data_IF_701587704052
#
_entry.id   IF_701587704052
#
_cell.length_a   1.000
_cell.length_b   1.000
_cell.length_c   1.000
_cell.angle_alpha   90.00
_cell.angle_beta   90.00
_cell.angle_gamma   90.00
#
_symmetry.space_group_name_H-M   'P 1'
#
loop_
_entity.id
_entity.type
_entity.pdbx_description
1 polymer ?
#
# COMPACT_ATOMS: atom_id res chain seq x y z
N UNK A 1 -23.58 10.56 -18.36
CA UNK A 1 -23.38 9.24 -17.25
C UNK A 1 -24.04 9.66 -15.77
N UNK A 2 -25.06 8.90 -14.99
CA UNK A 2 -25.27 9.49 -13.37
C UNK A 2 -23.90 9.25 -12.31
N UNK A 3 -24.03 9.76 -11.58
CA UNK A 3 -22.89 10.23 -10.63
C UNK A 3 -22.51 8.84 -10.11
N UNK A 4 -23.27 8.04 -9.79
CA UNK A 4 -23.32 6.17 -9.67
C UNK A 4 -22.31 5.42 -10.70
N UNK A 5 -22.78 5.91 -11.82
CA UNK A 5 -22.15 4.73 -13.06
C UNK A 5 -20.67 5.72 -13.24
N UNK A 6 -20.39 7.28 -12.96
CA UNK A 6 -19.14 7.84 -13.03
C UNK A 6 -18.15 6.71 -11.80
N UNK A 7 -18.81 7.15 -10.90
CA UNK A 7 -17.61 6.28 -9.30
C UNK A 7 -17.67 4.45 -10.21
N UNK A 8 -18.69 3.89 -10.51
CA UNK A 8 -18.28 2.35 -10.63
C UNK A 8 -17.39 2.17 -11.67
N UNK A 9 -17.63 3.27 -13.04
CA UNK A 9 -16.45 3.25 -13.95
C UNK A 9 -15.48 3.71 -13.81
N UNK A 10 -15.01 4.39 -12.74
CA UNK A 10 -13.30 4.16 -12.18
C UNK A 10 -12.90 3.68 -11.34
N UNK A 11 -14.23 2.79 -10.69
CA UNK A 11 -13.42 1.76 -9.87
C UNK A 11 -13.07 0.07 -10.55
N UNK A 12 -13.83 0.35 -11.76
CA UNK A 12 -13.62 -1.29 -12.24
C UNK A 12 -12.17 -0.77 -13.10
N UNK A 13 -11.32 -2.20 -12.25
CA UNK A 13 -9.85 -2.90 -13.01
C UNK A 13 -9.88 -2.84 -14.71
N UNK A 14 -9.02 -2.82 -15.09
CA UNK A 14 -8.77 -3.56 -16.53
C UNK A 14 -8.28 -4.88 -16.17
N UNK A 15 -8.74 -5.95 -16.66
CA UNK A 15 -8.69 -7.34 -16.70
C UNK A 15 -8.49 -8.28 -17.74
N UNK A 16 -7.57 -9.38 -18.00
CA UNK A 16 -7.58 -9.98 -18.84
C UNK A 16 -8.53 -10.50 -19.45
N UNK A 17 -9.94 -10.51 -18.59
CA UNK A 17 -11.08 -10.98 -19.33
C UNK A 17 -12.24 -9.84 -19.12
N UNK A 18 -13.41 -9.68 -20.00
CA UNK A 18 -14.45 -9.08 -19.44
C UNK A 18 -14.71 -8.85 -18.30
N UNK A 19 -15.44 -8.04 -17.44
CA UNK A 19 -15.18 -7.63 -16.08
C UNK A 19 -16.75 -8.59 -15.99
N UNK A 20 -17.99 -8.63 -16.98
CA UNK A 20 -19.13 -9.12 -17.23
C UNK A 20 -19.07 -10.45 -16.68
N UNK A 21 -17.69 -11.08 -16.79
CA UNK A 21 -17.53 -12.60 -16.15
C UNK A 21 -17.15 -12.70 -15.02
N UNK A 22 -16.88 -11.77 -13.77
CA UNK A 22 -17.00 -11.65 -12.90
C UNK A 22 -18.22 -12.07 -11.62
N UNK A 23 -18.45 -13.77 -11.53
CA UNK A 23 -19.51 -13.80 -10.73
C UNK A 23 -18.82 -13.84 -9.63
N UNK A 24 -18.52 -13.46 -8.98
CA UNK A 24 -17.53 -14.19 -7.47
C UNK A 24 -17.02 -12.80 -7.01
N UNK A 25 -16.95 -12.61 -5.61
CA UNK A 25 -16.37 -11.42 -5.09
C UNK A 25 -14.59 -11.81 -5.01
N UNK A 26 -14.27 -12.97 -5.04
CA UNK A 26 -12.81 -13.51 -4.84
C UNK A 26 -12.68 -14.67 -6.43
N UNK A 27 -12.26 -14.20 -7.14
CA UNK A 27 -12.14 -14.75 -8.09
C UNK A 27 -10.39 -14.85 -8.82
N UNK A 28 -9.60 -16.17 -8.06
CA UNK A 28 -8.60 -16.42 -9.09
C UNK A 28 -8.09 -16.52 -10.39
N UNK A 29 -8.83 -16.56 -11.46
CA UNK A 29 -9.24 -16.60 -12.76
C UNK A 29 -8.87 -14.82 -13.11
N UNK A 30 -9.12 -14.38 -12.98
CA UNK A 30 -8.77 -12.72 -12.81
C UNK A 30 -7.66 -11.78 -12.67
N UNK A 31 -7.08 -11.35 -13.59
CA UNK A 31 -5.53 -10.76 -13.33
C UNK A 31 -5.59 -9.12 -13.88
N UNK A 32 -5.52 -8.43 -12.65
CA UNK A 32 -5.82 -7.01 -12.94
C UNK A 32 -4.31 -6.65 -13.29
N UNK A 33 -4.91 -6.39 -14.62
CA UNK A 33 -3.62 -5.85 -15.23
C UNK A 33 -3.08 -4.56 -15.15
N UNK A 34 -3.69 -3.57 -15.05
CA UNK A 34 -3.61 -2.21 -15.07
C UNK A 34 -2.62 -1.79 -13.29
N UNK A 35 -3.05 -2.65 -12.37
CA UNK A 35 -2.67 -2.98 -11.27
C UNK A 35 -1.31 -3.64 -11.00
N UNK A 36 -1.28 -4.61 -11.79
CA UNK A 36 0.01 -5.84 -11.88
C UNK A 36 1.27 -4.44 -12.66
N UNK A 37 0.68 -3.82 -13.96
CA UNK A 37 1.46 -2.74 -14.43
C UNK A 37 2.09 -1.78 -13.66
N UNK A 38 1.22 -1.07 -13.10
CA UNK A 38 1.63 0.30 -12.20
C UNK A 38 2.31 -0.02 -10.77
N UNK A 39 1.75 -1.25 -10.15
CA UNK A 39 2.76 -1.58 -9.01
C UNK A 39 4.22 -2.13 -9.98
N UNK A 40 4.41 -3.03 -10.80
CA UNK A 40 5.94 -2.79 -11.42
C UNK A 40 6.97 -1.87 -11.81
N UNK A 41 5.71 -0.71 -12.51
CA UNK A 41 6.23 0.38 -13.05
C UNK A 41 6.40 1.23 -11.80
N UNK A 42 6.01 1.56 -10.57
CA UNK A 42 6.63 2.20 -9.11
C UNK A 42 8.10 1.54 -8.58
N UNK A 43 8.15 0.35 -9.22
CA UNK A 43 8.42 -0.44 -8.16
C UNK A 43 10.12 -0.72 -8.91
N UNK A 44 9.98 -0.50 -10.13
CA UNK A 44 11.25 -0.87 -10.71
C UNK A 44 11.72 1.27 -10.89
N UNK A 45 10.77 2.01 -10.48
CA UNK A 45 10.68 3.51 -10.17
C UNK A 45 11.66 3.50 -9.31
N UNK A 46 10.93 3.25 -7.82
CA UNK A 46 11.39 3.12 -6.86
C UNK A 46 13.60 2.97 -6.76
N UNK A 47 13.56 1.54 -7.13
CA UNK A 47 14.39 0.53 -7.04
C UNK A 47 15.62 1.66 -8.14
N UNK A 48 15.55 1.88 -9.35
CA UNK A 48 15.98 2.94 -10.19
C UNK A 48 16.51 4.10 -8.98
N UNK A 49 15.92 4.92 -8.47
CA UNK A 49 16.68 5.71 -7.70
C UNK A 49 17.61 5.65 -6.62
N UNK A 50 17.01 4.60 -5.78
CA UNK A 50 17.97 3.63 -5.09
C UNK A 50 19.03 3.42 -5.48
N UNK A 51 18.86 3.05 -7.17
CA UNK A 51 20.26 2.79 -7.66
C UNK A 51 21.05 3.79 -8.14
N UNK A 52 20.70 4.55 -8.65
CA UNK A 52 21.09 5.99 -9.02
C UNK A 52 21.80 6.71 -7.90
N UNK A 53 21.48 6.99 -7.06
CA UNK A 53 21.65 7.41 -5.40
C UNK A 53 22.95 6.37 -5.39
N UNK A 54 22.93 4.98 -4.80
CA UNK A 54 23.70 4.54 -4.79
C UNK A 54 24.72 4.40 -5.33
N UNK A 55 24.67 4.52 -6.62
CA UNK A 55 26.17 4.35 -7.95
C UNK A 55 26.81 6.21 -8.07
N UNK A 56 26.08 7.05 -7.49
CA UNK A 56 26.42 8.83 -7.45
C UNK A 56 27.10 9.32 -6.38
N UNK A 57 26.89 7.96 -4.97
CA UNK A 57 27.25 8.66 -3.85
C UNK A 57 29.17 8.89 -3.81
N UNK A 58 29.10 10.16 -3.01
CA UNK A 58 30.74 10.63 -3.08
C UNK A 58 31.17 10.73 -1.90
N UNK A 59 32.21 10.77 -1.40
CA UNK A 59 32.60 10.84 -0.46
C UNK A 59 33.29 12.82 -0.06
N UNK A 60 32.43 12.98 0.98
CA UNK A 60 32.77 14.72 0.84
C UNK A 60 31.62 15.25 1.35
N UNK A 61 31.22 15.99 0.67
CA UNK A 61 30.14 17.21 0.79
C UNK A 61 29.15 16.13 0.07
N UNK A 62 27.72 16.17 0.52
CA UNK A 62 27.06 15.64 -0.50
C UNK A 62 26.31 16.67 -1.41
N UNK A 63 25.58 16.18 -2.39
CA UNK A 63 24.29 16.78 -3.29
C UNK A 63 23.45 16.98 -2.69
N UNK A 64 22.80 17.91 -2.36
CA UNK A 64 21.33 18.03 -2.39
C UNK A 64 20.43 16.88 -2.51
N UNK A 65 20.72 16.09 -3.50
CA UNK A 65 19.84 14.42 -3.91
C UNK A 65 20.37 13.52 -3.10
N UNK A 66 21.77 13.65 -2.78
CA UNK A 66 22.76 12.50 -1.99
C UNK A 66 22.48 12.38 -0.63
N UNK A 67 22.14 14.08 0.14
CA UNK A 67 21.91 14.30 1.69
C UNK A 67 20.26 13.83 1.56
N UNK A 68 19.49 13.87 0.38
CA UNK A 68 18.34 13.75 0.92
C UNK A 68 17.84 12.08 1.09
N UNK A 69 18.35 11.26 0.49
CA UNK A 69 18.70 9.57 0.24
C UNK A 69 19.42 9.19 1.46
N UNK A 70 20.61 10.01 1.95
CA UNK A 70 21.28 9.87 3.13
C UNK A 70 20.53 9.88 4.40
N UNK A 71 19.95 11.13 4.71
CA UNK A 71 18.80 10.92 5.75
C UNK A 71 17.53 10.27 5.45
N UNK A 72 17.24 9.71 4.64
CA UNK A 72 15.80 8.54 4.00
C UNK A 72 16.55 7.03 4.91
N UNK A 73 17.97 6.68 4.43
CA UNK A 73 18.61 5.65 4.96
C UNK A 73 19.02 5.37 6.33
N UNK A 74 19.47 6.54 7.11
CA UNK A 74 19.37 6.93 8.42
C UNK A 74 17.76 7.10 9.65
N UNK A 75 17.21 7.36 8.59
CA UNK A 75 16.20 7.65 9.48
C UNK A 75 15.47 6.10 9.71
N UNK A 76 15.28 5.07 8.55
CA UNK A 76 14.77 3.87 8.63
C UNK A 76 15.82 2.92 8.84
N UNK A 77 16.73 3.20 9.14
CA UNK A 77 18.22 2.08 9.52
C UNK A 77 18.03 2.92 11.25
N UNK A 78 17.50 4.01 11.82
CA UNK A 78 17.32 4.20 13.15
C UNK A 78 16.19 3.31 13.59
N UNK A 79 15.05 3.68 12.74
CA UNK A 79 14.26 2.51 13.36
C UNK A 79 14.23 1.00 13.39
N UNK A 80 14.75 0.96 12.17
CA UNK A 80 15.18 -0.69 12.22
C UNK A 80 16.00 -0.76 13.41
N UNK A 81 16.96 -0.34 13.66
CA UNK A 81 17.83 -0.25 15.21
C UNK A 81 17.04 -0.79 16.12
N UNK A 82 15.78 -0.01 16.23
CA UNK A 82 15.24 0.00 17.53
C UNK A 82 14.36 -1.00 17.60
N UNK A 83 14.02 -1.85 16.51
CA UNK A 83 13.11 -3.28 16.55
C UNK A 83 13.84 -4.55 16.26
N UNK A 84 14.78 -4.35 15.91
CA UNK A 84 15.62 -5.37 15.32
C UNK A 84 17.56 -5.21 16.33
N UNK A 85 17.33 -5.90 17.39
CA UNK A 85 18.89 -5.92 17.70
C UNK A 85 20.11 -7.27 17.42
N UNK A 86 19.68 -7.84 16.49
CA UNK A 86 20.15 -8.79 15.84
C UNK A 86 21.00 -8.00 14.99
N UNK A 87 22.61 -7.46 14.56
CA UNK A 87 22.97 -6.97 13.98
C UNK A 87 22.73 -7.69 12.50
N UNK A 88 23.07 -9.19 12.35
CA UNK A 88 23.03 -10.15 11.13
C UNK A 88 21.82 -9.82 10.31
N UNK A 89 20.47 -9.53 11.21
CA UNK A 89 19.37 -9.79 10.16
C UNK A 89 18.99 -8.24 10.10
N UNK A 90 19.74 -7.12 10.57
CA UNK A 90 19.56 -5.67 10.22
C UNK A 90 20.12 -5.02 8.96
N UNK A 91 21.07 -6.06 8.85
CA UNK A 91 21.91 -5.86 7.58
C UNK A 91 20.66 -6.11 6.84
N UNK A 92 19.81 -7.28 6.34
CA UNK A 92 18.94 -7.51 5.49
C UNK A 92 17.65 -6.70 5.24
N UNK A 93 17.13 -6.75 7.04
CA UNK A 93 15.84 -5.92 7.15
C UNK A 93 15.97 -4.73 7.30
N UNK A 94 16.51 -3.53 7.65
CA UNK A 94 16.60 -2.55 6.63
C UNK A 94 16.97 -2.37 5.32
N UNK A 95 17.36 -2.79 4.20
CA UNK A 95 17.24 -2.28 3.02
C UNK A 95 15.81 -2.77 2.11
N UNK A 96 15.52 -3.83 3.17
CA UNK A 96 14.18 -4.27 2.68
C UNK A 96 13.10 -3.51 3.18
N UNK A 97 13.21 -2.68 4.36
CA UNK A 97 12.38 -2.13 4.80
C UNK A 97 12.35 -0.46 3.96
N UNK A 98 13.66 0.12 3.82
CA UNK A 98 13.53 1.15 2.75
C UNK A 98 12.99 0.52 1.44
N UNK A 99 13.45 -0.45 0.82
CA UNK A 99 12.21 -0.76 -0.28
C UNK A 99 10.84 -0.72 -0.34
N UNK A 100 10.27 -1.63 0.75
CA UNK A 100 8.83 -0.79 0.37
C UNK A 100 8.39 -0.29 1.08
N UNK A 101 9.42 0.97 1.95
CA UNK A 101 8.95 2.32 2.14
C UNK A 101 8.63 3.24 0.82
N UNK A 102 9.86 2.63 0.21
CA UNK A 102 9.93 3.63 -1.11
C UNK A 102 8.93 2.95 -2.22
N UNK A 103 8.86 2.11 -2.80
CA UNK A 103 7.87 1.16 -3.01
C UNK A 103 6.23 1.36 -3.15
N UNK A 104 5.67 1.27 -1.53
CA UNK A 104 4.28 1.96 -1.23
C UNK A 104 4.31 3.43 -1.35
N UNK A 105 5.33 4.39 -0.62
CA UNK A 105 5.38 5.62 -0.82
C UNK A 105 4.93 5.81 -2.62
N UNK A 106 5.44 5.24 -3.56
CA UNK A 106 5.47 5.73 -4.87
C UNK A 106 4.07 5.44 -5.31
N UNK A 107 3.75 3.87 -5.17
CA UNK A 107 1.98 3.69 -5.40
C UNK A 107 1.33 4.35 -5.15
N UNK A 108 1.19 4.94 -3.66
CA UNK A 108 0.31 5.87 -2.87
C UNK A 108 0.28 7.36 -3.67
N UNK A 109 1.07 7.69 -4.28
CA UNK A 109 1.85 8.97 -4.36
C UNK A 109 0.99 9.12 -6.26
N UNK A 110 0.40 8.12 -6.79
CA UNK A 110 -0.11 7.83 -8.15
C UNK A 110 -2.00 8.37 -7.47
N UNK A 111 -2.45 8.39 -6.38
CA UNK A 111 -3.16 9.01 -6.05
C UNK A 111 -3.71 10.00 -6.22
N UNK A 112 -2.50 11.17 -6.05
CA UNK A 112 -2.59 12.60 -6.17
C UNK A 112 -2.26 12.85 -8.01
N UNK A 113 -2.45 12.57 -8.93
CA UNK A 113 -2.61 12.25 -9.91
C UNK A 113 -3.95 12.73 -10.22
N UNK A 114 -4.34 13.38 -10.68
CA UNK A 114 -6.11 13.94 -11.03
C UNK A 114 -6.68 12.52 -11.45
N UNK A 115 -7.68 12.38 -11.35
CA UNK A 115 -8.40 11.07 -11.31
C UNK A 115 -8.67 10.77 -13.02
N UNK A 116 -8.86 11.81 -13.74
CA UNK A 116 -9.74 11.83 -14.80
C UNK A 116 -7.81 11.42 -15.58
N UNK A 117 -7.13 12.39 -15.73
CA UNK A 117 -6.14 12.25 -16.30
C UNK A 117 -5.37 11.14 -17.16
N UNK A 118 -5.10 10.02 -16.54
CA UNK A 118 -4.60 8.65 -16.57
C UNK A 118 -5.76 7.97 -17.87
N UNK A 119 -7.17 7.90 -17.01
CA UNK A 119 -8.19 7.04 -17.67
C UNK A 119 -8.60 7.79 -19.08
N UNK A 120 -8.46 8.89 -18.83
CA UNK A 120 -8.56 9.77 -20.35
C UNK A 120 -7.34 9.59 -21.22
N UNK A 121 -6.48 9.77 -20.89
CA UNK A 121 -4.87 9.59 -21.91
C UNK A 121 -5.11 8.03 -22.49
N UNK A 122 -5.56 6.87 -21.87
CA UNK A 122 -6.12 5.92 -21.83
C UNK A 122 -7.14 5.45 -23.44
N UNK A 123 -7.95 6.13 -23.12
CA UNK A 123 -9.07 5.95 -23.63
C UNK A 123 -8.88 6.31 -24.88
N UNK A 124 -7.72 8.14 -25.47
CA UNK A 124 -7.30 8.48 -26.07
C UNK A 124 -6.68 7.82 -27.09
N UNK A 125 -5.71 6.66 -26.59
CA UNK A 125 -4.88 6.31 -27.23
C UNK A 125 -5.24 4.47 -27.44
N UNK A 126 -6.25 3.99 -26.76
CA UNK A 126 -7.17 3.23 -27.49
C UNK A 126 -8.12 3.24 -28.29
N UNK A 127 -8.83 4.45 -28.26
CA UNK A 127 -9.58 4.62 -29.54
C UNK A 127 -10.98 4.21 -29.10
N UNK A 128 -11.02 3.44 -27.89
CA UNK A 128 -12.15 3.07 -26.80
C UNK A 128 -12.85 3.84 -25.91
N UNK A 129 -13.89 4.92 -25.75
CA UNK A 129 -14.29 5.57 -24.75
C UNK A 129 -15.02 5.02 -23.48
N UNK A 130 -14.88 3.29 -23.55
CA UNK A 130 -15.49 2.84 -22.37
C UNK A 130 -14.19 2.02 -21.35
N UNK A 131 -13.19 2.03 -22.10
CA UNK A 131 -11.88 1.46 -21.88
C UNK A 131 -11.40 1.69 -20.24
N UNK A 132 -12.02 0.75 -19.36
CA UNK A 132 -11.43 0.70 -17.96
C UNK A 132 -9.86 1.01 -17.76
N UNK A 133 -9.75 1.99 -16.97
CA UNK A 133 -8.07 1.96 -16.31
C UNK A 133 -8.40 2.28 -15.12
N UNK A 134 -7.69 1.68 -13.82
CA UNK A 134 -7.12 2.19 -12.81
C UNK A 134 -5.85 2.16 -12.29
N UNK A 135 -5.23 3.57 -11.81
CA UNK A 135 -4.18 3.83 -11.40
C UNK A 135 -3.37 3.35 -10.18
N UNK A 136 -4.02 3.42 -9.44
CA UNK A 136 -3.71 3.07 -7.55
C UNK A 136 -3.91 1.91 -7.54
N UNK A 137 -2.31 0.89 -7.31
CA UNK A 137 -2.27 -0.31 -6.87
C UNK A 137 -2.56 -0.52 -5.67
N UNK A 138 -2.29 -0.08 -4.87
CA UNK A 138 -2.63 0.54 -3.35
C UNK A 138 -4.12 0.31 -2.85
N UNK A 139 -4.99 0.68 -3.91
CA UNK A 139 -6.29 0.66 -4.01
C UNK A 139 -7.35 -0.80 -4.44
N UNK A 140 -6.46 -1.76 -4.73
CA UNK A 140 -6.69 -2.77 -4.78
C UNK A 140 -6.38 -3.93 -3.64
N UNK A 141 -7.32 -4.88 -3.34
CA UNK A 141 -7.30 -5.60 -2.03
C UNK A 141 -6.32 -6.61 -2.28
N UNK A 142 -6.35 -6.92 -3.36
CA UNK A 142 -5.31 -7.85 -4.08
C UNK A 142 -3.83 -7.64 -3.89
N UNK A 143 -3.33 -6.68 -4.11
CA UNK A 143 -1.99 -6.05 -3.77
C UNK A 143 -1.55 -5.97 -2.60
N UNK A 144 -2.60 -5.33 -1.72
CA UNK A 144 -2.24 -4.52 -0.07
C UNK A 144 -1.93 -6.13 0.38
N UNK A 145 -3.28 -7.33 0.18
CA UNK A 145 -2.95 -8.42 1.06
C UNK A 145 -1.99 -9.24 0.39
N UNK A 146 -1.36 -9.41 -0.79
CA UNK A 146 -0.25 -10.22 -1.00
C UNK A 146 1.39 -9.71 -1.22
N UNK A 147 1.04 -7.69 -0.36
CA UNK A 147 1.98 -7.62 -0.11
C UNK A 147 2.24 -7.43 1.89
N UNK A 148 0.69 -8.02 2.58
CA UNK A 148 0.76 -8.17 3.92
C UNK A 148 1.23 -10.08 3.98
N UNK A 149 0.49 -10.73 3.07
CA UNK A 149 0.85 -12.21 3.36
C UNK A 149 2.26 -12.21 2.59
N UNK A 150 3.28 -11.55 2.11
CA UNK A 150 4.58 -11.45 2.07
C UNK A 150 5.05 -11.36 3.24
N UNK A 151 5.12 -10.22 3.93
CA UNK A 151 5.65 -9.74 4.99
C UNK A 151 5.54 -11.21 6.25
N UNK A 152 4.46 -11.40 6.28
CA UNK A 152 3.96 -12.83 6.93
C UNK A 152 4.83 -13.69 6.49
N UNK A 153 4.79 -14.19 5.52
CA UNK A 153 5.88 -15.31 4.99
C UNK A 153 7.27 -15.11 5.45
N UNK A 154 7.91 -13.77 5.57
CA UNK A 154 9.35 -13.33 5.68
C UNK A 154 9.26 -13.25 7.56
N UNK A 155 8.44 -12.96 8.13
CA UNK A 155 8.43 -13.27 9.56
C UNK A 155 8.69 -14.92 9.89
N UNK A 156 7.66 -15.81 9.30
CA UNK A 156 7.80 -17.17 9.50
C UNK A 156 9.08 -17.95 9.36
N UNK A 157 9.75 -18.00 7.76
CA UNK A 157 11.05 -17.18 7.90
C UNK A 157 12.00 -17.45 8.40
N UNK A 158 12.11 -16.08 9.19
CA UNK A 158 13.25 -15.74 10.28
C UNK A 158 12.55 -16.11 11.42
N UNK A 159 11.42 -16.40 12.21
CA UNK A 159 11.62 -17.12 12.70
C UNK A 159 12.15 -19.11 12.77
N UNK A 160 12.01 -19.30 11.57
CA UNK A 160 12.77 -21.07 11.85
C UNK A 160 13.78 -20.70 11.80
N UNK A 161 14.24 -19.63 10.94
CA UNK A 161 15.87 -19.47 10.91
C UNK A 161 16.27 -19.11 12.14
N UNK A 162 15.96 -18.08 12.66
CA UNK A 162 16.31 -18.12 14.39
C UNK A 162 16.51 -18.97 15.36
N UNK A 163 14.85 -19.45 15.59
CA UNK A 163 14.89 -20.42 16.40
C UNK A 163 14.76 -22.04 15.95
N UNK A 164 14.95 -22.18 14.94
CA UNK A 164 14.69 -23.29 14.66
C UNK A 164 13.53 -23.80 13.86
N UNK A 165 13.15 -24.93 13.24
CA UNK A 165 11.93 -25.50 13.14
C UNK A 165 11.03 -26.09 14.53
N UNK A 166 11.84 -26.97 15.14
CA UNK A 166 11.68 -27.46 16.02
C UNK A 166 10.96 -26.52 17.48
N UNK A 167 11.86 -25.43 17.69
CA UNK A 167 12.16 -23.89 18.33
C UNK A 167 10.40 -23.83 18.08
N UNK A 168 10.20 -23.22 16.68
CA UNK A 168 9.05 -22.21 16.27
C UNK A 168 7.56 -23.19 16.39
N UNK A 169 8.00 -24.09 16.33
CA UNK A 169 6.22 -25.33 16.14
C UNK A 169 6.33 -25.43 17.84
N UNK A 170 7.52 -25.90 18.74
CA UNK A 170 7.40 -25.34 20.41
C UNK A 170 6.78 -24.33 20.81
N UNK A 171 7.17 -23.17 20.48
CA UNK A 171 6.36 -22.16 20.61
C UNK A 171 5.09 -21.65 20.52
N UNK A 172 4.73 -22.35 19.25
CA UNK A 172 3.23 -22.48 18.56
C UNK A 172 2.44 -23.06 19.55
N UNK A 173 2.94 -23.58 20.28
CA UNK A 173 2.05 -24.75 21.27
C UNK A 173 2.08 -24.55 22.93
N UNK A 174 3.30 -23.75 23.10
CA UNK A 174 3.59 -23.36 24.36
C UNK A 174 3.21 -21.81 24.96
N UNK A 175 3.28 -20.72 24.00
CA UNK A 175 3.17 -19.32 24.38
C UNK A 175 1.41 -18.91 23.40
N UNK A 176 0.67 -18.37 24.23
CA UNK A 176 1.04 -17.17 25.35
C UNK A 176 1.23 -17.71 26.63
N UNK A 177 0.12 -19.05 27.24
CA UNK A 177 -0.32 -19.42 28.43
C UNK A 177 0.87 -20.52 29.02
N UNK A 178 1.82 -21.21 28.35
CA UNK A 178 2.90 -21.82 29.03
C UNK A 178 2.39 -23.14 28.78
N UNK A 179 3.29 -23.84 29.03
CA UNK A 179 3.81 -25.45 28.17
C UNK A 179 2.71 -26.79 28.74
N UNK A 180 1.60 -26.41 29.50
CA UNK A 180 0.53 -27.00 29.95
C UNK A 180 0.39 -27.91 28.75
N UNK A 181 -0.06 -29.43 28.71
CA UNK A 181 -1.08 -29.87 28.07
C UNK A 181 -2.18 -29.81 27.17
N UNK A 182 -3.06 -29.04 28.23
CA UNK A 182 -4.30 -28.89 28.16
C UNK A 182 -3.91 -26.88 27.64
N UNK A 183 -3.14 -26.95 27.79
CA UNK A 183 -3.29 -25.25 26.92
C UNK A 183 -2.32 -25.49 25.53
N UNK A 184 -1.96 -26.26 24.97
CA UNK A 184 -1.34 -26.18 23.59
C UNK A 184 -2.69 -26.14 22.29
N UNK A 185 -3.90 -26.80 22.59
CA UNK A 185 -5.05 -26.65 21.56
C UNK A 185 -5.16 -24.98 22.19
N UNK A 186 -5.53 -24.22 22.88
CA UNK A 186 -6.17 -22.93 22.85
C UNK A 186 -4.77 -21.67 22.26
N UNK A 187 -3.70 -22.56 22.79
CA UNK A 187 -1.87 -21.59 22.55
C UNK A 187 -2.17 -21.39 21.06
N UNK A 188 -2.01 -23.00 20.14
CA UNK A 188 -2.53 -23.09 19.06
C UNK A 188 -3.76 -21.97 18.22
N UNK A 189 -4.29 -21.96 18.57
CA UNK A 189 -5.46 -21.51 18.42
C UNK A 189 -5.29 -19.94 18.57
N UNK A 190 -4.50 -19.62 19.61
CA UNK A 190 -4.23 -18.18 19.64
C UNK A 190 -2.99 -17.26 18.56
N UNK A 191 -2.19 -18.21 18.43
CA UNK A 191 -1.10 -18.17 17.56
C UNK A 191 -1.69 -17.57 15.84
N UNK A 192 -2.61 -18.70 15.73
CA UNK A 192 -3.32 -18.71 14.26
C UNK A 192 -4.10 -17.56 14.25
N UNK A 193 -4.77 -17.16 15.13
CA UNK A 193 -5.53 -15.79 15.11
C UNK A 193 -4.75 -14.83 14.99
N UNK A 194 -3.75 -14.44 15.25
CA UNK A 194 -2.60 -13.55 15.99
C UNK A 194 -2.19 -13.31 14.26
N UNK A 195 -1.58 -14.38 13.81
CA UNK A 195 -0.79 -13.99 12.79
C UNK A 195 -2.02 -13.69 11.86
N UNK A 196 -2.88 -14.29 11.67
CA UNK A 196 -4.42 -13.79 10.80
C UNK A 196 -4.81 -12.72 10.80
N UNK A 197 -4.90 -12.04 12.26
CA UNK A 197 -5.67 -10.88 12.54
C UNK A 197 -4.38 -9.84 11.97
N UNK A 198 -3.63 -10.47 12.34
CA UNK A 198 -1.93 -8.73 11.96
C UNK A 198 -2.13 -9.23 10.95
N UNK A 199 -1.89 -9.53 9.97
CA UNK A 199 -1.70 -9.73 8.19
C UNK A 199 -3.09 -8.98 7.92
N UNK A 200 -4.08 -9.63 8.13
CA UNK A 200 -5.63 -8.81 7.28
C UNK A 200 -5.58 -7.36 7.70
N UNK A 201 -5.07 -6.83 9.30
CA UNK A 201 -5.13 -5.88 9.62
C UNK A 201 -4.06 -4.46 9.17
N UNK A 202 -2.93 -5.55 8.48
CA UNK A 202 -1.81 -4.90 8.01
C UNK A 202 -2.30 -4.24 6.24
N UNK A 203 -2.93 -5.24 5.76
CA UNK A 203 -3.15 -5.38 4.23
C UNK A 203 -4.66 -4.70 4.16
N UNK A 204 -5.55 -4.42 5.40
CA UNK A 204 -6.72 -3.80 5.29
C UNK A 204 -6.31 -2.21 5.47
N UNK A 205 -5.65 -2.06 6.51
CA UNK A 205 -5.05 -0.73 6.88
C UNK A 205 -4.54 0.20 5.22
N UNK A 206 -3.73 -0.15 4.71
CA UNK A 206 -3.67 0.25 3.72
C UNK A 206 -4.41 0.60 2.36
N UNK A 207 -5.40 -0.80 2.12
CA UNK A 207 -6.44 -0.45 1.09
C UNK A 207 -7.02 0.14 1.72
N UNK A 208 -8.13 0.21 2.68
CA UNK A 208 -9.14 1.22 3.15
C UNK A 208 -8.90 2.64 3.00
N UNK A 209 -7.43 3.29 3.20
CA UNK A 209 -7.10 4.31 3.45
C UNK A 209 -7.00 4.91 1.96
N UNK A 210 -6.49 4.19 1.13
CA UNK A 210 -6.26 4.27 -0.31
C UNK A 210 -7.22 4.35 -0.98
N UNK A 211 -8.31 3.18 -1.37
CA UNK A 211 -9.73 3.52 -1.23
C UNK A 211 -10.74 4.11 -1.07
N UNK A 212 -10.90 4.63 0.43
CA UNK A 212 -11.57 5.70 0.68
C UNK A 212 -11.05 7.22 0.31
N UNK A 213 -9.60 7.29 0.06
CA UNK A 213 -9.06 8.44 -0.65
C UNK A 213 -9.59 8.80 -2.06
N UNK A 214 -9.44 7.46 -2.40
CA UNK A 214 -9.93 7.71 -4.05
C UNK A 214 -11.71 8.02 -4.35
N UNK A 215 -12.22 7.59 -3.53
CA UNK A 215 -13.59 7.74 -3.45
C UNK A 215 -13.96 9.16 -3.26
N UNK A 216 -13.56 9.42 -1.98
CA UNK A 216 -13.28 11.04 -1.61
C UNK A 216 -13.20 12.14 -2.66
N UNK A 217 -12.32 11.64 -3.26
CA UNK A 217 -11.66 12.70 -4.78
C UNK A 217 -12.65 12.38 -5.49
N UNK A 218 -13.42 11.33 -6.08
CA UNK A 218 -14.27 11.21 -6.84
C UNK A 218 -15.52 12.04 -6.40
N UNK A 219 -15.95 12.15 -5.10
CA UNK A 219 -17.12 12.38 -4.46
C UNK A 219 -16.65 14.01 -4.95
N UNK A 220 -15.58 14.85 -4.29
CA UNK A 220 -15.18 16.43 -4.76
C UNK A 220 -15.49 16.19 -5.83
N UNK A 221 -15.10 15.67 -6.88
CA UNK A 221 -15.21 16.15 -8.42
C UNK A 221 -16.63 15.99 -8.94
N UNK A 222 -17.17 15.37 -8.85
CA UNK A 222 -19.02 15.16 -8.89
C UNK A 222 -19.50 16.50 -8.87
N UNK A 223 -19.01 17.06 -7.62
CA UNK A 223 -19.34 18.89 -6.74
C UNK A 223 -19.64 19.65 -7.97
N UNK A 224 -18.17 19.54 -8.80
CA UNK A 224 -18.06 20.63 -9.63
C UNK A 224 -18.30 20.27 -11.08
N UNK A 225 -18.93 18.76 -11.32
CA UNK A 225 -19.49 18.42 -12.62
C UNK A 225 -21.10 18.90 -12.47
N UNK A 226 -21.42 19.51 -11.39
CA UNK A 226 -23.29 19.17 -11.57
C UNK A 226 -23.31 20.98 -12.24
N UNK A 227 -22.22 21.74 -12.45
CA UNK A 227 -22.32 23.08 -13.59
C UNK A 227 -22.75 22.32 -14.64
N UNK A 228 -21.82 21.38 -15.25
CA UNK A 228 -22.01 20.85 -16.69
C UNK A 228 -23.72 20.04 -17.16
N UNK A 229 -23.90 20.00 -15.89
CA UNK A 229 -25.25 19.13 -15.97
C UNK A 229 -26.55 19.98 -16.26
N UNK A 230 -26.46 21.33 -15.65
CA UNK A 230 -27.47 22.20 -15.26
C UNK A 230 -27.94 22.85 -16.81
N UNK A 231 -26.92 23.12 -17.84
CA UNK A 231 -27.01 23.77 -19.00
C UNK A 231 -26.83 25.33 -19.13
N UNK A 232 -27.78 25.92 -17.28
CA UNK A 232 -27.60 27.41 -17.35
C UNK A 232 -26.93 27.81 -15.73
N UNK A 233 -25.79 27.93 -15.59
CA UNK A 233 -25.11 28.69 -14.34
C UNK A 233 -25.92 29.17 -13.54
N UNK A 234 -26.60 28.26 -12.19
CA UNK A 234 -27.21 29.15 -11.50
C UNK A 234 -25.85 29.04 -9.86
N UNK A 235 -26.81 30.45 -9.22
CA UNK A 235 -26.11 30.58 -7.72
C UNK A 235 -25.64 29.29 -7.22
N UNK A 236 -26.58 28.51 -7.31
CA UNK A 236 -25.84 27.05 -6.65
C UNK A 236 -24.46 26.29 -7.13
N UNK A 237 -24.68 26.58 -8.70
CA UNK A 237 -23.58 25.69 -9.11
C UNK A 237 -22.35 26.33 -9.25
N UNK A 238 -22.47 27.71 -8.95
CA UNK A 238 -21.22 28.91 -8.23
C UNK A 238 -20.42 28.13 -7.26
N UNK A 239 -21.86 28.14 -6.10
CA UNK A 239 -21.41 27.99 -4.82
C UNK A 239 -20.72 26.16 -4.55
N UNK A 240 -21.57 25.39 -5.28
CA UNK A 240 -21.06 24.57 -5.42
C UNK A 240 -19.63 24.12 -6.06
N UNK A 241 -18.82 24.59 -6.77
CA UNK A 241 -17.65 24.70 -7.55
C UNK A 241 -16.92 25.65 -6.52
N UNK A 242 -17.03 26.45 -5.84
CA UNK A 242 -16.17 27.72 -4.74
C UNK A 242 -15.91 25.77 -3.78
N UNK A 243 -17.31 25.45 -3.36
CA UNK A 243 -16.62 24.07 -2.23
C UNK A 243 -16.20 23.41 -2.46
N UNK A 244 -15.83 23.16 -3.53
CA UNK A 244 -15.14 22.00 -4.19
C UNK A 244 -13.46 21.82 -3.96
N UNK A 245 -12.84 23.44 -4.80
CA UNK A 245 -11.73 24.29 -4.77
C UNK A 245 -11.31 23.67 -3.23
N UNK A 246 -11.68 24.27 -2.63
CA UNK A 246 -11.50 24.20 -1.23
C UNK A 246 -11.62 23.06 -0.19
N UNK A 247 -12.81 21.97 -0.62
CA UNK A 247 -12.44 20.68 -0.04
C UNK A 247 -11.59 20.09 -0.63
N UNK A 248 -11.30 20.29 -1.65
CA UNK A 248 -10.53 19.27 -2.83
C UNK A 248 -8.95 19.77 -2.05
N UNK A 249 -8.89 21.10 -1.70
CA UNK A 249 -7.51 21.51 -1.39
C UNK A 249 -6.91 20.90 -0.09
N UNK A 250 -8.41 20.76 0.49
CA UNK A 250 -8.23 20.25 2.01
C UNK A 250 -7.69 18.62 2.44
N UNK A 251 -8.74 18.34 1.24
CA UNK A 251 -8.64 17.17 1.09
C UNK A 251 -7.11 16.57 0.57
N UNK A 252 -7.02 17.00 -0.58
CA UNK A 252 -5.55 16.77 -0.83
C UNK A 252 -4.42 17.00 0.04
N UNK A 253 -3.74 17.87 0.79
CA UNK A 253 -2.96 18.14 1.55
C UNK A 253 -3.75 16.91 2.82
N UNK A 254 -4.42 16.91 3.46
CA UNK A 254 -4.74 15.79 4.24
C UNK A 254 -3.96 14.18 3.52
N UNK A 255 -4.64 14.32 2.23
CA UNK A 255 -4.15 12.78 2.03
C UNK A 255 -2.93 12.51 1.69
N UNK A 256 -2.03 13.91 0.99
CA UNK A 256 -0.33 13.45 1.12
C UNK A 256 0.08 13.18 2.57
N UNK A 257 -0.31 13.18 3.42
CA UNK A 257 -0.17 12.98 4.73
C UNK A 257 -0.02 11.92 4.87
N UNK A 258 -1.54 11.21 4.99
CA UNK A 258 -1.86 9.55 4.39
C UNK A 258 -1.24 9.17 3.85
N UNK A 259 -0.85 9.35 3.11
CA UNK A 259 -0.19 8.63 1.77
C UNK A 259 1.16 8.13 2.63
N UNK A 260 2.45 9.43 2.92
CA UNK A 260 3.35 9.49 3.57
C UNK A 260 3.03 8.53 4.55
N UNK A 261 2.60 8.37 5.70
CA UNK A 261 2.38 7.71 7.16
C UNK A 261 1.58 6.60 6.59
N UNK A 262 0.95 5.43 5.87
CA UNK A 262 0.94 4.42 4.98
C UNK A 262 1.88 3.90 4.65
N UNK A 263 2.65 4.59 3.88
CA UNK A 263 3.73 3.72 3.45
C UNK A 263 4.95 3.93 5.33
N UNK A 264 5.12 4.75 5.65
CA UNK A 264 5.92 4.61 7.29
C UNK A 264 5.40 3.93 7.96
N UNK A 265 4.22 3.40 7.89
CA UNK A 265 3.36 2.70 9.34
C UNK A 265 3.34 0.93 8.47
N UNK A 266 3.29 0.72 7.29
CA UNK A 266 3.56 -0.71 6.64
C UNK A 266 4.90 -1.04 7.04
N UNK A 267 6.27 -0.15 6.42
CA UNK A 267 7.39 -0.26 6.74
C UNK A 267 7.90 -0.37 8.59
N UNK A 268 7.29 0.46 9.37
CA UNK A 268 7.57 -0.11 11.10
C UNK A 268 7.19 -1.10 11.43
N UNK A 269 5.45 -1.47 10.79
CA UNK A 269 5.28 -2.57 11.36
C UNK A 269 5.51 -3.97 10.73
N UNK A 270 5.86 -3.96 9.85
CA UNK A 270 7.43 -5.17 8.66
C UNK A 270 8.31 -5.06 9.82
N UNK A 271 9.27 -3.88 10.56
CA UNK A 271 10.21 -4.13 11.33
C UNK A 271 9.77 -4.86 12.59
N UNK A 272 8.45 -4.15 12.98
CA UNK A 272 8.23 -5.01 14.54
C UNK A 272 7.41 -6.38 14.51
N UNK A 273 6.85 -6.80 13.30
CA UNK A 273 6.88 -8.39 13.22
C UNK A 273 7.85 -9.29 13.00
N UNK A 274 9.30 -8.95 12.01
CA UNK A 274 10.26 -9.48 11.86
C UNK A 274 10.88 -9.02 13.19
N UNK A 275 11.15 -8.30 14.24
CA UNK A 275 11.59 -8.37 15.21
C UNK A 275 11.13 -9.16 16.16
N UNK A 276 10.06 -9.39 16.15
CA UNK A 276 9.37 -10.18 17.36
C UNK A 276 10.06 -11.43 17.34
N UNK A 277 10.29 -12.14 15.89
CA UNK A 277 11.15 -13.34 15.72
C UNK A 277 12.49 -13.38 16.40
N UNK A 278 13.33 -12.43 16.89
CA UNK A 278 14.35 -11.92 17.75
C UNK A 278 14.11 -12.40 19.06
N UNK A 279 12.88 -11.81 19.59
CA UNK A 279 12.45 -11.97 21.08
C UNK A 279 12.37 -13.77 21.18
N UNK A 280 12.97 -13.78 22.46
CA UNK A 280 12.92 -15.73 23.05
C UNK A 280 11.60 -15.38 24.17
N UNK A 281 10.42 -16.00 23.80
CA UNK A 281 9.28 -16.32 25.11
C UNK A 281 9.92 -17.19 25.99
#
# INVERSE_FOLDING_TARGET
MTPGEYISHHLINYTQKSPDYQTNMVDFSFLNLDTLFFSILTGVIASAILFVAARRMKVGVPTRFQAAIELLIEFVDGICKDMVHNEKSRKIIAPLGLTVFMWILFMNMMDLLPVDLLPWAWQHTTGDHHAYLRVVPTADLNTTMAMAISVLFLCIVYNIKIKGLGGWVHELFSAPFGNKVWLFIPNFLMNIIEFFSKTLSHGMRLFGNMYAGEILFMVIALMGGAWGMSGAAGVSDVVLFILQIIAGLAWAIFHILVIALQAYLFMVLTFVYLGQAHDSH
#
